data_IF_605799549625
#
_entry.id   IF_605799549625
#
_cell.length_a   1.000
_cell.length_b   1.000
_cell.length_c   1.000
_cell.angle_alpha   90.00
_cell.angle_beta   90.00
_cell.angle_gamma   90.00
#
_symmetry.space_group_name_H-M   'P 1'
#
loop_
_entity.id
_entity.type
_entity.pdbx_description
1 polymer ?
#
# COMPACT_ATOMS: atom_id res chain seq x y z
N UNK A 1 23.82 -8.69 -10.36
CA UNK A 1 22.69 -9.43 -10.88
C UNK A 1 22.09 -8.96 -10.84
N UNK A 2 20.80 -8.77 -11.49
CA UNK A 2 19.90 -8.12 -11.62
C UNK A 2 18.74 -8.45 -11.04
N UNK A 3 18.08 -7.61 -10.46
CA UNK A 3 16.56 -7.65 -9.87
C UNK A 3 15.65 -8.53 -10.42
N UNK A 4 14.93 -9.48 -9.97
CA UNK A 4 13.62 -9.98 -10.87
C UNK A 4 12.92 -8.98 -10.70
N UNK A 5 12.04 -8.88 -12.01
CA UNK A 5 10.93 -7.69 -12.15
C UNK A 5 9.31 -9.06 -11.59
N UNK A 6 9.16 -8.00 -10.96
CA UNK A 6 7.69 -8.75 -10.79
C UNK A 6 6.85 -8.45 -12.09
N UNK A 7 5.79 -9.29 -12.23
CA UNK A 7 4.95 -9.78 -13.35
C UNK A 7 3.63 -9.84 -12.32
N UNK A 8 2.73 -10.20 -13.64
CA UNK A 8 1.31 -10.00 -13.10
C UNK A 8 1.16 -11.30 -12.20
N UNK A 9 1.68 -12.25 -12.90
CA UNK A 9 1.48 -13.60 -12.64
C UNK A 9 1.70 -14.11 -10.86
N UNK A 10 3.10 -13.10 -10.44
CA UNK A 10 3.80 -12.97 -9.55
C UNK A 10 2.84 -12.54 -8.26
N UNK A 11 2.23 -11.14 -9.09
CA UNK A 11 1.09 -10.90 -7.78
C UNK A 11 -0.25 -11.53 -7.69
N UNK A 12 -0.68 -12.29 -8.73
CA UNK A 12 -1.80 -12.99 -8.38
C UNK A 12 -1.25 -13.99 -7.65
N UNK A 13 0.06 -14.96 -7.95
CA UNK A 13 -0.07 -16.04 -6.87
C UNK A 13 0.34 -15.29 -5.23
N UNK A 14 0.40 -13.58 -5.08
CA UNK A 14 0.62 -13.85 -4.05
C UNK A 14 -0.69 -13.17 -3.53
N UNK A 15 -1.79 -13.06 -3.89
CA UNK A 15 -2.76 -12.36 -3.86
C UNK A 15 -3.76 -14.04 -3.41
N UNK A 16 -3.47 -14.50 -3.94
CA UNK A 16 -4.39 -15.89 -3.96
C UNK A 16 -3.48 -16.65 -2.62
N UNK A 17 -2.62 -16.56 -2.36
CA UNK A 17 -1.96 -17.06 -0.55
C UNK A 17 -3.33 -16.31 0.59
N UNK A 18 -3.46 -17.55 1.50
CA UNK A 18 -4.24 -16.90 2.79
C UNK A 18 -3.81 -16.31 3.39
N UNK A 19 -3.88 -15.30 4.31
CA UNK A 19 -4.05 -14.06 5.20
C UNK A 19 -3.67 -12.99 4.65
N UNK A 20 -2.95 -11.97 5.35
CA UNK A 20 -2.63 -10.86 4.87
C UNK A 20 -0.72 -10.89 4.47
N UNK A 21 -0.29 -10.71 3.13
CA UNK A 21 0.48 -10.30 2.47
C UNK A 21 1.30 -8.84 2.30
N UNK A 22 1.86 -8.84 2.26
CA UNK A 22 3.39 -7.30 2.35
C UNK A 22 3.90 -8.17 1.59
N UNK A 23 4.12 -6.63 -0.02
CA UNK A 23 5.15 -6.49 -0.95
C UNK A 23 5.95 -5.57 -1.53
N UNK A 24 6.88 -5.66 -1.44
CA UNK A 24 7.14 -4.13 -2.26
C UNK A 24 7.36 -4.48 -3.71
N UNK A 25 6.88 -3.36 -3.95
CA UNK A 25 7.35 -3.50 -6.17
C UNK A 25 8.27 -2.30 -6.19
N UNK A 26 9.54 -2.73 -6.55
CA UNK A 26 10.42 -1.56 -7.51
C UNK A 26 9.78 -1.21 -8.63
N UNK A 27 9.75 -0.18 -10.00
CA UNK A 27 9.15 -0.17 -11.20
C UNK A 27 10.45 0.69 -12.01
N UNK A 28 10.97 1.28 -11.17
CA UNK A 28 12.09 2.36 -11.63
C UNK A 28 11.84 3.35 -12.40
N UNK A 29 12.01 4.02 -13.43
CA UNK A 29 11.70 5.21 -14.04
C UNK A 29 10.64 4.88 -15.49
N UNK A 30 9.96 3.53 -15.71
CA UNK A 30 9.59 3.65 -16.90
C UNK A 30 8.03 3.23 -15.88
N UNK A 31 7.23 3.15 -17.45
CA UNK A 31 5.91 3.45 -16.77
C UNK A 31 4.98 1.69 -16.43
N UNK A 32 5.74 0.85 -16.52
CA UNK A 32 5.71 -0.50 -16.19
C UNK A 32 4.80 -1.28 -15.03
N UNK A 33 5.55 -0.24 -14.05
CA UNK A 33 5.04 -0.17 -12.67
C UNK A 33 3.53 -0.03 -12.31
N UNK A 34 3.21 0.82 -12.93
CA UNK A 34 1.77 1.78 -13.05
C UNK A 34 1.24 0.74 -13.84
N UNK A 35 1.24 0.12 -15.33
CA UNK A 35 0.06 -0.08 -15.80
C UNK A 35 0.13 -2.03 -15.12
N UNK A 36 1.04 -2.95 -14.59
CA UNK A 36 1.05 -3.67 -13.93
C UNK A 36 0.08 -3.06 -12.65
N UNK A 37 -0.10 -2.71 -11.81
CA UNK A 37 -0.81 -2.48 -10.88
C UNK A 37 -2.14 -2.22 -11.58
N UNK A 38 -2.09 -1.57 -12.67
CA UNK A 38 -3.84 -1.57 -12.76
C UNK A 38 -4.41 -2.36 -13.45
N UNK A 39 -3.27 -3.35 -13.72
CA UNK A 39 -3.86 -4.73 -14.39
C UNK A 39 -4.56 -5.57 -13.59
N UNK A 40 -3.40 -6.14 -12.26
CA UNK A 40 -3.68 -6.29 -10.82
C UNK A 40 -4.97 -6.11 -10.41
N UNK A 41 -5.29 -4.64 -10.43
CA UNK A 41 -6.27 -4.59 -9.31
C UNK A 41 -8.07 -4.95 -10.33
N UNK A 42 -7.82 -5.26 -11.35
CA UNK A 42 -9.07 -5.34 -12.52
C UNK A 42 -9.35 -6.49 -11.78
N UNK A 43 -11.10 -6.33 -11.25
CA UNK A 43 -11.86 -6.95 -10.36
C UNK A 43 -11.42 -7.61 -9.22
N UNK A 44 -10.53 -6.99 -8.72
CA UNK A 44 -9.97 -7.32 -7.12
C UNK A 44 -11.41 -5.31 -6.67
N UNK A 45 -11.43 -5.82 -5.36
CA UNK A 45 -11.25 -4.65 -4.61
C UNK A 45 -10.33 -4.02 -3.83
N UNK A 46 -9.41 -2.40 -4.44
CA UNK A 46 -8.77 -2.16 -3.60
C UNK A 46 -8.70 -0.66 -3.41
N UNK A 47 -7.99 0.07 -2.73
CA UNK A 47 -7.56 1.05 -2.60
C UNK A 47 -6.14 1.98 -2.75
N UNK A 48 -6.21 2.98 -3.51
CA UNK A 48 -4.90 2.99 -4.45
C UNK A 48 -4.70 4.54 -4.06
N UNK A 49 -3.60 4.89 -3.49
CA UNK A 49 -3.47 5.87 -2.91
C UNK A 49 -1.26 6.24 -3.17
N UNK A 50 -1.30 7.59 -4.23
CA UNK A 50 0.06 7.68 -4.50
C UNK A 50 0.65 8.50 -4.20
N UNK A 51 1.70 8.59 -2.79
CA UNK A 51 2.84 9.52 -2.51
C UNK A 51 2.85 10.54 -2.64
N UNK A 52 3.05 11.64 -2.56
CA UNK A 52 3.64 13.15 -3.01
C UNK A 52 4.73 13.30 -2.15
N UNK A 53 5.38 14.68 -2.44
CA UNK A 53 7.09 15.02 -2.05
C UNK A 53 6.68 15.83 -1.11
N UNK A 54 5.68 15.49 -0.15
CA UNK A 54 4.71 16.45 1.23
C UNK A 54 5.41 16.30 2.28
N UNK A 55 5.14 17.08 3.74
CA UNK A 55 5.62 17.02 4.54
C UNK A 55 5.11 15.57 5.40
N UNK A 56 5.39 14.79 6.23
CA UNK A 56 4.88 13.93 6.92
C UNK A 56 2.78 14.11 7.11
N UNK A 57 2.88 15.69 7.67
CA UNK A 57 1.15 15.90 8.03
C UNK A 57 0.79 15.88 6.71
N UNK A 58 1.29 16.55 6.05
CA UNK A 58 0.46 17.07 4.70
C UNK A 58 -0.21 15.55 4.04
N UNK A 59 0.94 14.74 3.90
CA UNK A 59 0.67 13.21 3.45
C UNK A 59 -0.63 12.40 3.71
N UNK A 60 -0.41 12.48 5.40
CA UNK A 60 -1.30 12.06 6.27
C UNK A 60 -2.51 12.70 5.83
N UNK A 61 -2.70 14.09 5.84
CA UNK A 61 -3.94 14.57 5.61
C UNK A 61 -4.41 14.39 4.57
N UNK A 62 -3.56 14.17 3.37
CA UNK A 62 -4.04 13.81 1.98
C UNK A 62 -4.95 12.51 1.77
N UNK A 63 -3.97 11.72 2.49
CA UNK A 63 -4.40 10.29 2.58
C UNK A 63 -5.77 10.04 2.99
N UNK A 64 -5.92 10.79 4.01
CA UNK A 64 -7.30 10.61 4.88
C UNK A 64 -8.83 11.08 4.29
N UNK A 65 -8.51 11.97 3.50
CA UNK A 65 -9.11 12.67 2.23
C UNK A 65 -9.77 11.27 1.49
N UNK A 66 -8.69 10.65 0.55
CA UNK A 66 -8.73 9.73 -0.10
C UNK A 66 -9.81 8.74 0.21
N UNK A 67 -9.47 8.44 2.17
CA UNK A 67 -9.98 7.15 2.27
C UNK A 67 -11.33 7.52 2.49
N UNK A 68 -11.56 8.41 3.05
CA UNK A 68 -13.06 8.94 3.17
C UNK A 68 -13.76 8.99 2.05
N UNK A 69 -12.82 9.54 0.96
CA UNK A 69 -14.21 9.80 -0.17
C UNK A 69 -13.81 7.90 -0.96
N UNK A 70 -13.26 7.25 -0.81
CA UNK A 70 -13.05 5.86 -1.50
C UNK A 70 -14.23 5.15 -0.50
N UNK A 71 -13.99 5.07 0.83
CA UNK A 71 -14.70 4.24 1.16
C UNK A 71 -16.13 5.02 1.76
N UNK A 72 -16.92 5.78 1.69
CA UNK A 72 -17.65 6.87 1.93
C UNK A 72 -17.90 6.57 3.15
N UNK A 73 -17.03 6.73 4.07
CA UNK A 73 -17.01 6.94 5.62
C UNK A 73 -16.48 8.45 6.26
N UNK A 74 -16.49 8.82 7.49
CA UNK A 74 -16.21 9.55 8.21
C UNK A 74 -14.95 9.34 8.98
N UNK A 75 -13.89 9.70 9.17
CA UNK A 75 -12.57 9.23 10.23
C UNK A 75 -12.78 9.89 11.22
N UNK A 76 -12.61 9.23 12.57
CA UNK A 76 -12.98 9.66 13.43
C UNK A 76 -11.41 10.81 13.69
N UNK A 77 -10.21 10.38 13.33
CA UNK A 77 -8.89 11.32 13.43
C UNK A 77 -7.98 10.43 12.17
N UNK A 78 -7.00 11.23 12.00
CA UNK A 78 -5.83 11.17 10.90
C UNK A 78 -5.07 10.52 11.50
N UNK A 79 -4.97 9.74 11.25
CA UNK A 79 -3.73 8.80 11.86
C UNK A 79 -3.34 7.57 10.69
N UNK A 80 -2.34 6.68 10.89
CA UNK A 80 -2.33 5.65 9.86
C UNK A 80 -2.82 4.67 10.95
N UNK A 81 -2.97 4.45 11.84
CA UNK A 81 -3.63 3.22 12.56
C UNK A 81 -4.52 3.38 12.59
N UNK A 82 -5.68 4.99 12.54
CA UNK A 82 -7.00 4.72 12.34
C UNK A 82 -7.56 4.22 10.89
N UNK A 83 -6.35 5.33 9.75
CA UNK A 83 -6.74 4.73 8.12
C UNK A 83 -6.96 3.12 8.47
N UNK A 84 -5.81 2.50 8.53
CA UNK A 84 -5.47 1.07 8.85
C UNK A 84 -6.53 -0.03 8.95
N UNK A 85 -7.29 0.74 10.28
CA UNK A 85 -8.44 -0.05 11.14
C UNK A 85 -9.47 0.05 10.52
N UNK A 86 -9.80 0.48 9.65
CA UNK A 86 -11.14 1.38 9.18
C UNK A 86 -11.19 0.66 6.99
N UNK A 87 -9.98 0.58 7.18
CA UNK A 87 -9.90 0.42 5.55
C UNK A 87 -10.18 -1.19 5.31
N UNK A 88 -11.55 -1.38 4.92
CA UNK A 88 -11.91 -3.19 5.12
C UNK A 88 -12.84 -3.02 3.44
N UNK A 89 -12.38 -4.63 2.99
CA UNK A 89 -13.48 -4.63 1.65
C UNK A 89 -14.97 -5.00 2.08
N UNK A 90 -15.14 -5.35 3.21
CA UNK A 90 -16.50 -5.20 3.47
C UNK A 90 -17.28 -6.79 3.31
N UNK A 91 -16.59 -7.65 3.18
CA UNK A 91 -16.75 -9.17 3.00
C UNK A 91 -15.34 -9.59 3.19
N UNK A 92 -15.19 -11.27 2.69
CA UNK A 92 -14.49 -12.21 3.46
C UNK A 92 -13.32 -12.53 2.46
N UNK A 93 -14.05 -11.11 0.93
CA UNK A 93 -12.43 -11.04 -0.08
C UNK A 93 -11.62 -10.54 0.39
N UNK A 94 -10.15 -10.42 -0.19
CA UNK A 94 -9.10 -9.62 0.39
C UNK A 94 -9.25 -8.34 -0.28
N UNK A 95 -8.88 -7.08 0.54
CA UNK A 95 -8.64 -5.88 -0.49
C UNK A 95 -7.25 -5.80 -0.73
N UNK A 96 -6.60 -5.17 -1.58
CA UNK A 96 -5.88 -5.37 -1.97
C UNK A 96 -5.71 -3.44 -1.92
N UNK A 97 -4.49 -3.41 -0.74
CA UNK A 97 -3.95 -1.50 -0.47
C UNK A 97 -3.03 -1.22 -1.20
N UNK A 98 -3.10 -0.36 -2.45
CA UNK A 98 -1.51 -0.44 -2.82
C UNK A 98 -1.19 1.59 -2.91
N UNK A 99 -0.21 1.39 -1.59
CA UNK A 99 0.41 2.92 -1.57
C UNK A 99 2.15 2.75 -2.57
N UNK A 100 1.71 3.90 -3.58
CA UNK A 100 2.08 4.40 -4.77
C UNK A 100 3.37 5.34 -4.17
N UNK A 101 4.58 5.53 -4.82
CA UNK A 101 5.24 6.09 -4.47
C UNK A 101 5.81 6.35 -2.70
N UNK A 102 5.96 5.01 -2.26
CA UNK A 102 5.92 5.20 -0.89
C UNK A 102 7.27 5.47 0.13
N UNK A 103 8.15 5.47 -0.89
CA UNK A 103 9.20 6.47 -0.77
C UNK A 103 9.07 7.43 0.42
N UNK A 104 8.09 8.04 -0.48
CA UNK A 104 8.20 9.97 0.33
C UNK A 104 7.34 9.61 1.51
N UNK A 105 6.50 8.73 2.05
CA UNK A 105 6.00 8.44 3.11
C UNK A 105 7.40 7.85 4.21
N UNK A 106 7.81 6.72 3.60
CA UNK A 106 8.36 5.93 4.34
C UNK A 106 9.94 6.98 5.12
N UNK A 107 10.24 7.57 4.39
CA UNK A 107 11.14 8.42 4.23
C UNK A 107 10.83 9.19 5.69
N UNK A 108 9.44 9.42 5.66
CA UNK A 108 9.25 10.65 6.33
C UNK A 108 8.74 10.89 7.77
N UNK A 109 8.04 9.73 7.64
CA UNK A 109 7.19 9.34 8.67
C UNK A 109 7.14 7.96 8.89
N UNK A 110 7.95 7.71 10.73
CA UNK A 110 8.10 6.06 10.80
C UNK A 110 7.12 5.53 11.28
N UNK A 111 6.36 6.29 11.20
CA UNK A 111 4.20 6.11 12.19
C UNK A 111 4.06 5.47 10.85
N UNK A 112 4.34 5.79 9.74
CA UNK A 112 3.52 4.83 8.57
C UNK A 112 3.90 3.56 8.38
N UNK A 113 5.75 3.10 8.62
CA UNK A 113 6.14 2.10 8.54
C UNK A 113 5.48 1.36 9.48
N UNK A 114 5.78 1.87 10.89
CA UNK A 114 4.87 1.07 11.67
C UNK A 114 3.19 0.46 11.95
N UNK A 115 2.78 1.43 11.59
CA UNK A 115 1.39 0.94 11.51
C UNK A 115 0.89 0.18 10.04
N UNK A 116 1.55 0.18 8.78
CA UNK A 116 2.08 -0.86 7.64
C UNK A 116 2.32 -2.87 8.41
N UNK A 117 3.28 -2.52 9.25
CA UNK A 117 3.49 -3.45 10.01
C UNK A 117 2.47 -4.40 10.72
N UNK A 118 1.97 -3.17 11.72
CA UNK A 118 1.01 -3.66 12.31
C UNK A 118 -0.62 -4.70 11.01
N UNK A 119 -0.76 -3.43 10.51
CA UNK A 119 -1.62 -4.37 10.36
C UNK A 119 -1.43 -4.99 9.20
N UNK A 120 -0.10 -5.77 8.30
CA UNK A 120 -0.10 -7.16 8.12
C UNK A 120 0.17 -8.46 9.13
N UNK A 121 0.20 -7.79 10.52
CA UNK A 121 0.54 -8.71 11.39
C UNK A 121 -1.27 -9.10 12.23
N UNK A 122 -2.14 -8.22 11.68
CA UNK A 122 -2.89 -8.29 12.35
C UNK A 122 -4.34 -9.39 11.81
N UNK A 123 -4.53 -10.01 12.59
CA UNK A 123 -5.73 -10.89 11.88
C UNK A 123 -6.86 -9.92 11.28
N UNK A 124 -7.52 -9.79 10.34
CA UNK A 124 -8.42 -8.95 10.18
C UNK A 124 -9.91 -9.65 9.97
N UNK A 125 -10.96 -8.77 9.99
CA UNK A 125 -12.19 -9.33 9.85
C UNK A 125 -13.29 -8.55 8.97
N UNK A 126 -13.25 -8.74 7.94
CA UNK A 126 -14.02 -9.64 8.02
C UNK A 126 -13.08 -10.22 6.46
N UNK A 127 -11.94 -9.71 6.19
CA UNK A 127 -11.25 -10.37 5.19
C UNK A 127 -9.65 -9.64 5.24
N UNK A 128 -9.07 -10.95 4.78
CA UNK A 128 -7.43 -10.16 4.97
C UNK A 128 -7.14 -9.13 3.86
N UNK A 129 -5.91 -8.43 3.83
CA UNK A 129 -5.41 -7.49 3.19
C UNK A 129 -4.05 -7.62 2.25
N UNK A 130 -3.82 -7.37 1.28
CA UNK A 130 -2.46 -7.74 0.43
C UNK A 130 -2.08 -5.98 0.30
N UNK A 131 -1.23 -5.91 0.64
CA UNK A 131 -0.47 -4.16 0.71
C UNK A 131 0.65 -4.14 -0.25
N UNK A 132 0.59 -3.40 -1.09
CA UNK A 132 1.95 -2.93 -1.96
C UNK A 132 2.31 -1.89 -2.10
N UNK A 133 3.89 -2.12 -1.25
CA UNK A 133 4.45 -0.54 -1.58
C UNK A 133 4.88 -0.34 -2.66
N UNK A 134 4.94 0.50 -3.45
CA UNK A 134 5.20 0.29 -4.86
C UNK A 134 6.62 1.84 -4.33
N UNK A 135 7.27 1.96 -5.02
CA UNK A 135 8.19 2.79 -5.50
C UNK A 135 8.86 2.79 -6.91
N UNK A 136 9.16 4.27 -7.03
CA UNK A 136 9.90 4.22 -8.66
C UNK A 136 11.51 4.28 -8.19
N UNK A 137 11.96 4.26 -7.01
CA UNK A 137 13.19 4.00 -6.35
C UNK A 137 13.70 3.33 -5.48
N UNK A 138 14.91 3.07 -5.08
CA UNK A 138 14.88 1.64 -4.16
C UNK A 138 15.56 2.16 -2.85
N UNK A 139 14.43 3.22 -2.33
CA UNK A 139 15.27 3.86 -1.23
C UNK A 139 14.95 2.60 0.26
N UNK A 140 14.10 1.79 0.25
CA UNK A 140 13.85 1.06 1.34
C UNK A 140 15.01 -0.04 1.06
N UNK A 141 15.80 -0.34 0.20
CA UNK A 141 17.01 -0.90 0.31
C UNK A 141 17.98 -0.64 0.31
N UNK A 142 18.17 1.05 0.64
CA UNK A 142 19.31 1.40 0.61
C UNK A 142 19.53 2.58 1.53
N UNK A 143 18.54 3.48 1.83
CA UNK A 143 18.44 3.80 2.97
C UNK A 143 19.18 3.52 4.26
N UNK A 144 18.95 2.13 4.16
CA UNK A 144 19.65 1.93 5.45
C UNK A 144 20.82 2.58 5.35
N UNK A 145 21.40 2.02 4.50
CA UNK A 145 22.68 2.59 4.41
C UNK A 145 22.67 3.79 4.79
N UNK A 146 22.52 4.43 4.71
CA UNK A 146 22.92 5.69 5.50
C UNK A 146 22.09 6.18 6.02
#
# INVERSE_FOLDING_TARGET
MNAKKTDLKELEGWYAKSGNQLMLLYGGMDCRKEQLIKEFCVGKKYFYYRCRQLSAQEQMQKMGEEIQNAFQMKLSRYSYDEFFNRVKSGDASKLVIVIDEAQYAIKRDPEFVKSILKLKMKRLYPGPVMIILASSSIVWGTQDAK
#
